data_IF_485821271981
#
_entry.id   IF_485821271981
#
_cell.length_a   1.000
_cell.length_b   1.000
_cell.length_c   1.000
_cell.angle_alpha   90.00
_cell.angle_beta   90.00
_cell.angle_gamma   90.00
#
_symmetry.space_group_name_H-M   'P 1'
#
loop_
_entity.id
_entity.type
_entity.pdbx_description
1 polymer ?
#
# COMPACT_ATOMS: atom_id res chain seq x y z
N UNK A 1 -12.44 -6.35 -23.50
CA UNK A 1 -13.17 -6.09 -22.38
C UNK A 1 -12.19 -5.40 -21.62
N UNK A 2 -12.39 -4.39 -21.26
CA UNK A 2 -11.49 -3.61 -20.04
C UNK A 2 -11.99 -3.82 -18.95
N UNK A 3 -11.82 -4.43 -18.53
CA UNK A 3 -11.66 -4.38 -16.75
C UNK A 3 -11.28 -3.18 -16.23
N UNK A 4 -11.65 -2.38 -15.13
CA UNK A 4 -11.69 -1.43 -14.92
C UNK A 4 -11.42 -2.04 -13.70
N UNK A 5 -9.59 -1.49 -13.25
CA UNK A 5 -9.41 -1.58 -12.31
C UNK A 5 -10.36 -0.65 -11.07
N UNK A 6 -10.76 -0.80 -10.13
CA UNK A 6 -11.53 0.22 -9.47
C UNK A 6 -9.98 0.79 -9.17
N UNK A 7 -10.59 2.25 -9.35
CA UNK A 7 -9.70 3.35 -9.19
C UNK A 7 -10.14 3.46 -7.50
N UNK A 8 -9.25 3.16 -6.72
CA UNK A 8 -9.13 2.99 -5.31
C UNK A 8 -9.80 4.57 -5.18
N UNK A 9 -10.44 4.77 -4.87
CA UNK A 9 -11.29 6.47 -4.96
C UNK A 9 -10.61 6.61 -3.32
N UNK A 10 -9.46 7.36 -3.58
CA UNK A 10 -8.81 8.20 -2.57
C UNK A 10 -9.69 8.92 -1.83
N UNK A 11 -11.17 9.31 -2.43
CA UNK A 11 -12.12 9.67 -1.68
C UNK A 11 -12.70 8.79 -0.16
N UNK A 12 -12.48 7.71 -0.30
CA UNK A 12 -13.11 6.45 0.51
C UNK A 12 -12.95 7.05 2.44
N UNK A 13 -11.50 7.66 2.39
CA UNK A 13 -10.91 8.18 3.58
C UNK A 13 -11.57 9.85 4.19
N UNK A 14 -12.31 10.45 3.55
CA UNK A 14 -12.14 11.94 4.07
C UNK A 14 -13.29 11.91 4.90
N UNK A 15 -14.23 10.99 4.73
CA UNK A 15 -15.14 10.52 6.24
C UNK A 15 -15.20 9.43 7.20
N UNK A 16 -13.86 8.83 6.94
CA UNK A 16 -13.14 7.89 7.94
C UNK A 16 -12.47 8.62 9.03
N UNK A 17 -12.91 8.16 10.35
CA UNK A 17 -12.17 8.09 11.60
C UNK A 17 -11.01 7.85 11.79
N UNK A 18 -9.95 8.65 12.91
CA UNK A 18 -8.37 7.64 12.62
C UNK A 18 -8.37 6.21 12.84
N UNK A 19 -8.79 5.66 13.82
CA UNK A 19 -9.57 4.59 14.27
C UNK A 19 -9.55 3.64 12.85
N UNK A 20 -10.24 3.91 12.20
CA UNK A 20 -10.96 3.39 10.90
C UNK A 20 -10.00 3.57 9.44
N UNK A 21 -9.31 4.74 9.55
CA UNK A 21 -8.30 4.79 8.61
C UNK A 21 -7.08 3.80 8.81
N UNK A 22 -7.15 3.86 10.51
CA UNK A 22 -5.53 2.95 10.53
C UNK A 22 -6.32 1.40 10.59
N UNK A 23 -6.84 0.95 10.45
CA UNK A 23 -7.42 -0.45 10.43
C UNK A 23 -7.89 -0.83 8.81
N UNK A 24 -7.95 0.39 8.01
CA UNK A 24 -7.77 0.30 6.64
C UNK A 24 -6.44 0.22 6.15
N UNK A 25 -5.67 0.54 6.67
CA UNK A 25 -4.48 0.90 6.33
C UNK A 25 -3.72 -0.42 6.82
N UNK A 26 -3.75 -1.44 7.75
CA UNK A 26 -3.22 -2.68 7.62
C UNK A 26 -3.39 -3.62 6.84
N UNK A 27 -4.63 -3.33 6.57
CA UNK A 27 -5.04 -4.43 5.15
C UNK A 27 -4.97 -3.75 3.46
N UNK A 28 -4.72 -2.57 3.22
CA UNK A 28 -4.10 -1.70 2.13
C UNK A 28 -2.57 -1.81 1.82
N UNK A 29 -2.16 -2.56 2.85
CA UNK A 29 -0.25 -2.19 3.07
C UNK A 29 -0.01 -3.97 3.25
N UNK A 30 -0.72 -4.88 4.17
CA UNK A 30 -0.75 -6.24 4.10
C UNK A 30 0.11 -6.76 2.53
N UNK A 31 -0.46 -6.67 1.66
CA UNK A 31 -1.41 -7.30 0.27
C UNK A 31 -0.13 -7.27 -0.56
N UNK A 32 0.43 -5.66 -1.23
CA UNK A 32 1.39 -5.37 -1.57
C UNK A 32 2.87 -5.26 -0.85
N UNK A 33 2.94 -5.50 0.80
CA UNK A 33 4.03 -5.62 1.19
C UNK A 33 4.64 -7.57 0.82
N UNK A 34 3.12 -8.22 1.50
CA UNK A 34 3.50 -10.16 1.48
C UNK A 34 4.08 -9.84 -0.07
N UNK A 35 3.23 -9.53 -1.40
CA UNK A 35 3.58 -9.69 -2.83
C UNK A 35 4.93 -9.98 -2.78
N UNK A 36 5.43 -8.52 -2.26
CA UNK A 36 7.12 -7.86 -2.68
C UNK A 36 7.91 -9.05 -1.59
N UNK A 37 7.52 -9.34 -0.37
CA UNK A 37 8.42 -10.74 -0.10
C UNK A 37 8.57 -11.41 -0.50
N UNK A 38 7.73 -11.75 -1.20
CA UNK A 38 7.15 -13.43 -2.21
C UNK A 38 8.20 -13.08 -3.35
N UNK A 39 7.94 -12.44 -3.97
CA UNK A 39 8.60 -12.28 -5.23
C UNK A 39 10.40 -12.12 -5.35
N UNK A 40 10.57 -11.23 -3.97
CA UNK A 40 12.02 -10.95 -3.40
C UNK A 40 12.62 -12.40 -3.05
N UNK A 41 11.81 -13.28 -2.56
CA UNK A 41 12.28 -14.44 -1.80
C UNK A 41 12.45 -15.32 -3.28
N UNK A 42 11.49 -15.41 -4.28
CA UNK A 42 11.81 -16.06 -5.42
C UNK A 42 12.85 -15.74 -6.27
N UNK A 43 13.52 -14.66 -6.28
CA UNK A 43 14.54 -13.30 -6.82
C UNK A 43 15.65 -14.32 -6.38
N UNK A 44 16.00 -14.42 -5.10
CA UNK A 44 17.09 -14.66 -4.40
C UNK A 44 17.33 -15.77 -3.45
N UNK A 45 16.27 -16.42 -3.05
CA UNK A 45 16.66 -18.04 -2.52
C UNK A 45 15.50 -18.81 -3.24
N UNK A 46 15.18 -18.99 -4.46
CA UNK A 46 14.80 -20.15 -5.19
C UNK A 46 15.82 -20.87 -6.05
N UNK A 47 16.59 -22.06 -6.25
CA UNK A 47 17.57 -22.54 -6.35
C UNK A 47 16.85 -22.96 -7.82
N UNK A 48 16.00 -22.57 -8.30
CA UNK A 48 15.53 -22.83 -9.84
C UNK A 48 15.95 -21.49 -10.67
N UNK A 49 16.48 -22.16 -11.83
CA UNK A 49 16.69 -20.23 -12.82
C UNK A 49 15.26 -20.36 -13.28
N UNK A 50 15.09 -18.96 -12.88
CA UNK A 50 13.24 -17.99 -13.70
C UNK A 50 13.88 -17.70 -14.89
N UNK A 51 12.90 -18.29 -15.78
CA UNK A 51 13.12 -17.72 -17.36
C UNK A 51 12.59 -16.54 -17.33
N UNK A 52 13.41 -15.64 -18.62
CA UNK A 52 13.20 -14.00 -19.14
C UNK A 52 11.89 -14.00 -18.81
N UNK A 53 10.53 -14.52 -19.09
CA UNK A 53 8.80 -14.64 -19.12
C UNK A 53 8.76 -14.49 -17.89
N UNK A 54 9.30 -15.01 -16.85
CA UNK A 54 8.99 -15.31 -15.51
C UNK A 54 9.50 -13.53 -14.40
N UNK A 55 11.10 -13.01 -15.28
CA UNK A 55 11.23 -12.36 -14.41
C UNK A 55 10.39 -10.81 -14.93
N UNK A 56 9.92 -10.89 -16.04
CA UNK A 56 8.84 -9.64 -16.34
C UNK A 56 7.68 -9.97 -15.51
N UNK A 57 7.47 -11.07 -15.72
CA UNK A 57 6.31 -10.91 -14.84
C UNK A 57 6.11 -10.82 -12.92
N UNK A 58 7.43 -11.20 -12.68
CA UNK A 58 7.63 -10.89 -11.71
C UNK A 58 7.83 -9.16 -11.30
N UNK A 59 8.79 -8.46 -12.14
CA UNK A 59 8.87 -7.10 -12.35
C UNK A 59 7.98 -6.30 -12.78
N UNK A 60 6.29 -6.84 -12.94
CA UNK A 60 5.52 -6.23 -13.37
C UNK A 60 4.84 -6.39 -12.35
N UNK A 61 4.20 -7.01 -11.57
CA UNK A 61 3.37 -7.85 -10.26
C UNK A 61 4.51 -6.98 -9.15
N UNK A 62 5.85 -6.38 -9.04
CA UNK A 62 6.13 -6.04 -7.96
C UNK A 62 6.09 -4.18 -8.47
N UNK A 63 6.55 -3.82 -9.57
CA UNK A 63 5.72 -2.54 -9.78
C UNK A 63 4.33 -2.22 -9.35
N UNK A 64 3.70 -2.92 -9.82
CA UNK A 64 1.87 -3.45 -9.31
C UNK A 64 2.34 -2.84 -7.65
N UNK A 65 2.53 -3.81 -7.15
CA UNK A 65 2.83 -3.07 -5.40
C UNK A 65 3.39 -2.02 -4.89
N UNK A 66 4.26 -1.82 -5.43
CA UNK A 66 4.92 0.07 -5.56
C UNK A 66 4.18 1.07 -5.69
N UNK A 67 3.30 0.86 -6.87
CA UNK A 67 2.50 2.24 -7.21
C UNK A 67 1.26 2.19 -6.36
N UNK A 68 0.65 0.48 -5.75
CA UNK A 68 -0.03 0.53 -4.94
C UNK A 68 0.07 1.26 -3.54
N UNK A 69 1.18 1.35 -2.95
CA UNK A 69 1.67 1.25 -1.88
C UNK A 69 2.27 3.34 -1.80
N UNK A 70 2.59 3.47 -3.08
CA UNK A 70 2.81 4.86 -3.29
C UNK A 70 1.08 5.46 -3.31
N UNK A 71 0.20 5.25 -3.82
CA UNK A 71 -1.10 5.95 -3.99
C UNK A 71 -1.50 5.97 -2.31
N UNK A 72 -1.15 4.45 -1.49
CA UNK A 72 -1.94 4.40 -0.32
C UNK A 72 -1.13 6.32 0.51
N UNK A 73 0.10 5.69 0.56
CA UNK A 73 1.08 7.25 1.12
C UNK A 73 0.87 8.08 0.76
N UNK A 74 -0.16 8.39 -0.40
CA UNK A 74 -0.35 9.73 -1.05
C UNK A 74 -1.78 10.12 -0.28
N UNK A 75 -2.66 8.75 -0.23
CA UNK A 75 -3.93 9.30 0.36
C UNK A 75 -3.98 9.66 2.01
N UNK A 76 -2.88 8.88 2.75
CA UNK A 76 -2.49 8.95 3.94
C UNK A 76 -2.27 10.65 4.19
N UNK A 77 -0.94 11.23 3.69
CA UNK A 77 -0.68 12.15 3.61
C UNK A 77 -1.74 12.91 3.13
N UNK A 78 -2.62 13.37 2.66
CA UNK A 78 -3.90 14.39 2.21
C UNK A 78 -4.82 14.07 3.77
N UNK A 79 -5.05 12.97 4.06
CA UNK A 79 -5.69 12.48 4.97
C UNK A 79 -5.32 12.94 6.38
N UNK A 80 -4.17 13.44 6.50
CA UNK A 80 -3.71 13.77 7.64
C UNK A 80 -3.31 15.19 7.31
N UNK A 81 -3.54 16.15 6.48
CA UNK A 81 -3.60 17.29 6.31
C UNK A 81 -4.66 18.12 6.55
N UNK A 82 -5.76 17.08 6.15
CA UNK A 82 -7.35 17.43 6.10
C UNK A 82 -7.68 17.20 7.83
N UNK A 83 -6.53 16.62 8.90
CA UNK A 83 -6.97 16.34 10.18
C UNK A 83 -5.86 16.28 11.03
N UNK A 84 -5.30 17.91 10.80
CA UNK A 84 -4.28 17.63 11.89
C UNK A 84 -4.29 17.79 13.62
N UNK A 85 -5.48 17.72 13.52
CA UNK A 85 -5.93 16.85 15.36
C UNK A 85 -4.83 15.42 15.58
N UNK A 86 -5.00 14.74 15.16
CA UNK A 86 -4.22 13.41 15.05
C UNK A 86 -3.06 13.26 15.24
N UNK A 87 -2.10 13.99 15.29
CA UNK A 87 -0.53 14.40 15.21
C UNK A 87 0.22 15.20 16.54
N UNK A 88 -0.72 15.98 16.98
CA UNK A 88 -0.27 16.46 17.89
C UNK A 88 -1.26 16.72 19.55
N UNK A 89 -1.48 15.52 19.96
CA UNK A 89 -1.77 15.77 21.21
C UNK A 89 -0.39 15.90 21.93
N UNK A 90 -0.02 16.94 21.97
CA UNK A 90 1.16 17.90 23.34
C UNK A 90 0.54 17.10 24.31
N UNK A 91 1.06 16.31 25.37
CA UNK A 91 1.16 16.06 26.27
C UNK A 91 1.10 17.34 27.37
N UNK A 92 0.00 17.59 27.95
CA UNK A 92 0.14 18.43 29.19
C UNK A 92 -0.58 18.15 30.18
N UNK A 93 0.16 17.04 30.64
CA UNK A 93 0.05 16.64 32.49
C UNK A 93 0.09 17.75 33.50
N UNK A 94 -0.85 17.63 34.34
CA UNK A 94 -1.59 18.82 34.93
C UNK A 94 0.10 19.08 35.89
#
# INVERSE_FOLDING_TARGET
MSEAHPRLDTAIWENMTPEQVLSALVYELYNPVSLLGSQLKRLTEDDDPLTEEEYEVIFSQMHAAVNQLSRTVVSLKRYSQDHPAAGNQGYILP
#
